data_IF_297958867939
#
_entry.id   IF_297958867939
#
_cell.length_a   1.000
_cell.length_b   1.000
_cell.length_c   1.000
_cell.angle_alpha   90.00
_cell.angle_beta   90.00
_cell.angle_gamma   90.00
#
_symmetry.space_group_name_H-M   'P 1'
#
loop_
_entity.id
_entity.type
_entity.pdbx_description
1 polymer ?
#
# COMPACT_ATOMS: atom_id res chain seq x y z
N UNK A 1 4.86 -32.00 -1.95
CA UNK A 1 4.69 -33.45 -2.65
C UNK A 1 6.23 -33.65 -3.34
N UNK A 2 6.44 -34.76 -3.96
CA UNK A 2 7.28 -35.32 -4.83
C UNK A 2 7.24 -35.09 -6.17
N UNK A 3 7.81 -33.84 -6.77
CA UNK A 3 7.47 -33.92 -8.12
C UNK A 3 8.80 -34.82 -9.25
N UNK A 4 8.21 -35.33 -10.23
CA UNK A 4 9.36 -37.11 -10.60
C UNK A 4 9.07 -36.55 -12.30
N UNK A 5 10.69 -35.86 -12.37
CA UNK A 5 10.83 -35.68 -13.94
C UNK A 5 11.28 -36.92 -15.07
N UNK A 6 10.12 -36.87 -15.69
CA UNK A 6 10.06 -38.36 -17.07
C UNK A 6 11.12 -38.16 -17.50
N UNK A 7 11.57 -39.50 -18.19
CA UNK A 7 12.79 -39.46 -18.92
C UNK A 7 12.31 -39.66 -20.63
N UNK A 8 12.42 -39.29 -21.31
CA UNK A 8 12.28 -39.63 -23.04
C UNK A 8 13.02 -40.64 -23.54
N UNK A 9 13.05 -41.88 -23.18
CA UNK A 9 13.46 -43.02 -24.33
C UNK A 9 12.89 -43.37 -25.70
N UNK A 10 13.91 -43.98 -26.29
CA UNK A 10 13.37 -44.91 -27.43
C UNK A 10 11.78 -46.11 -27.05
N UNK A 11 11.00 -45.58 -28.09
CA UNK A 11 9.75 -46.91 -27.67
C UNK A 11 9.05 -46.79 -26.14
N UNK A 12 9.09 -45.14 -25.51
CA UNK A 12 8.53 -45.05 -24.40
C UNK A 12 7.36 -44.85 -24.92
N UNK A 13 5.75 -45.36 -23.80
CA UNK A 13 4.56 -44.96 -24.19
C UNK A 13 4.03 -44.06 -23.76
N UNK A 14 3.17 -43.21 -24.06
CA UNK A 14 2.77 -41.47 -23.83
C UNK A 14 1.75 -41.90 -22.38
N UNK A 15 1.72 -41.53 -21.78
CA UNK A 15 1.21 -41.94 -20.30
C UNK A 15 1.44 -40.20 -19.89
N UNK A 16 -0.23 -40.13 -19.45
CA UNK A 16 -0.98 -38.92 -18.56
C UNK A 16 0.49 -38.30 -17.56
N UNK A 17 0.76 -39.12 -16.88
CA UNK A 17 1.87 -38.39 -15.82
C UNK A 17 3.21 -37.97 -16.51
N UNK A 18 3.23 -38.27 -17.23
CA UNK A 18 4.22 -37.69 -18.02
C UNK A 18 4.57 -36.40 -18.19
N UNK A 19 3.55 -36.23 -18.50
CA UNK A 19 3.35 -34.41 -18.78
C UNK A 19 2.68 -33.62 -18.00
N UNK A 20 2.33 -34.13 -16.67
CA UNK A 20 1.71 -34.02 -15.41
C UNK A 20 2.74 -33.56 -14.86
N UNK A 21 3.43 -34.39 -14.81
CA UNK A 21 4.82 -34.22 -13.59
C UNK A 21 5.53 -32.86 -14.61
N UNK A 22 5.84 -33.21 -15.52
CA UNK A 22 7.00 -31.92 -16.17
C UNK A 22 6.19 -30.55 -16.06
N UNK A 23 4.54 -30.34 -16.48
CA UNK A 23 4.06 -28.98 -15.95
C UNK A 23 4.19 -29.20 -14.63
N UNK A 24 4.00 -30.05 -13.43
CA UNK A 24 4.32 -29.45 -11.97
C UNK A 24 5.55 -28.75 -11.83
N UNK A 25 6.92 -29.16 -12.76
CA UNK A 25 8.12 -29.13 -12.53
C UNK A 25 8.23 -27.81 -12.72
N UNK A 26 7.86 -26.85 -13.62
CA UNK A 26 8.21 -25.85 -14.75
C UNK A 26 7.38 -24.98 -13.62
N UNK A 27 5.92 -25.10 -13.03
CA UNK A 27 5.41 -23.98 -12.47
C UNK A 27 6.39 -24.47 -10.68
N UNK A 28 7.24 -25.05 -10.53
CA UNK A 28 7.98 -25.05 -9.09
C UNK A 28 9.21 -24.11 -9.59
N UNK A 29 9.85 -24.53 -11.35
CA UNK A 29 10.83 -23.78 -11.30
C UNK A 29 10.78 -22.28 -11.29
N UNK A 30 9.45 -21.78 -11.64
CA UNK A 30 9.40 -20.61 -11.54
C UNK A 30 8.80 -19.90 -10.51
N UNK A 31 8.43 -20.23 -9.00
CA UNK A 31 8.29 -20.08 -8.34
C UNK A 31 9.88 -19.65 -7.51
N UNK A 32 10.66 -20.63 -7.76
CA UNK A 32 12.09 -20.73 -6.81
C UNK A 32 12.58 -19.68 -8.19
N UNK A 33 12.59 -18.85 -8.79
CA UNK A 33 13.46 -17.58 -9.76
C UNK A 33 12.82 -16.57 -8.88
N UNK A 34 11.25 -16.77 -8.82
CA UNK A 34 10.68 -15.62 -8.02
C UNK A 34 10.92 -15.17 -6.73
N UNK A 35 11.39 -16.46 -6.00
CA UNK A 35 11.64 -16.36 -4.75
C UNK A 35 13.16 -15.97 -4.52
N UNK A 36 13.79 -15.51 -5.65
CA UNK A 36 15.19 -15.30 -5.77
C UNK A 36 15.39 -13.51 -5.21
N UNK A 37 14.51 -13.09 -5.52
CA UNK A 37 14.35 -11.68 -4.85
C UNK A 37 13.11 -11.44 -4.41
N UNK A 38 12.15 -11.92 -4.11
CA UNK A 38 10.93 -11.62 -3.20
C UNK A 38 10.74 -12.49 -1.95
N UNK A 39 10.05 -12.16 -0.52
CA UNK A 39 9.66 -13.21 0.06
C UNK A 39 8.20 -13.80 -0.13
N UNK A 40 7.47 -12.77 -0.76
CA UNK A 40 5.98 -13.15 -1.16
C UNK A 40 5.75 -12.78 -2.20
N UNK A 41 6.08 -14.28 -3.51
CA UNK A 41 5.90 -13.74 -4.64
C UNK A 41 4.37 -14.37 -4.95
N UNK A 42 3.59 -14.19 -4.41
CA UNK A 42 2.04 -14.41 -4.39
C UNK A 42 1.38 -13.55 -4.26
N UNK A 43 0.15 -13.13 -4.28
CA UNK A 43 -1.69 -12.18 -4.28
C UNK A 43 -2.04 -11.77 -5.14
N UNK A 44 -2.51 -10.29 -5.37
CA UNK A 44 -3.51 -10.08 -6.09
C UNK A 44 -2.92 -9.29 -7.60
N UNK A 45 -3.01 -9.22 -8.92
CA UNK A 45 -2.44 -8.99 -9.63
C UNK A 45 -4.05 -8.10 -10.26
N UNK A 46 -5.15 -8.29 -10.29
CA UNK A 46 -6.17 -7.69 -10.92
C UNK A 46 -7.60 -8.18 -9.55
N UNK A 47 -8.38 -7.40 -9.22
CA UNK A 47 -9.48 -8.01 -8.90
C UNK A 47 -10.68 -6.68 -8.54
N UNK A 48 -11.77 -7.29 -10.28
CA UNK A 48 -12.58 -6.16 -9.99
C UNK A 48 -13.68 -6.87 -10.16
N UNK A 49 -15.30 -6.43 -9.59
CA UNK A 49 -16.67 -6.66 -9.36
C UNK A 49 -17.69 -5.55 -9.96
N UNK A 50 -18.70 -6.48 -9.86
CA UNK A 50 -19.84 -6.01 -10.01
C UNK A 50 -20.65 -5.86 -9.00
N UNK A 51 -20.88 -4.30 -8.96
CA UNK A 51 -21.33 -4.03 -7.53
C UNK A 51 -23.02 -3.61 -7.79
N UNK A 52 -23.54 -4.10 -8.82
CA UNK A 52 -24.83 -3.60 -9.72
C UNK A 52 -25.77 -4.82 -8.89
N UNK A 53 -25.42 -5.83 -7.88
CA UNK A 53 -26.11 -6.55 -7.42
C UNK A 53 -25.93 -6.88 -6.30
N UNK A 54 -25.05 -6.49 -5.41
CA UNK A 54 -25.31 -5.62 -3.68
C UNK A 54 -26.52 -5.95 -3.11
N UNK A 55 -27.53 -4.68 -3.82
CA UNK A 55 -28.64 -4.73 -2.95
C UNK A 55 -29.13 -6.31 -3.24
N UNK A 56 -29.34 -7.16 -3.99
CA UNK A 56 -30.10 -8.41 -4.14
C UNK A 56 -29.38 -9.07 -3.47
N UNK A 57 -28.05 -8.99 -2.37
CA UNK A 57 -27.38 -9.93 -1.34
C UNK A 57 -26.43 -10.84 -2.37
N UNK A 58 -26.00 -10.31 -3.37
CA UNK A 58 -25.38 -10.70 -4.46
C UNK A 58 -23.97 -10.38 -5.01
N UNK A 59 -22.86 -11.07 -4.99
CA UNK A 59 -21.57 -10.31 -5.50
C UNK A 59 -20.96 -11.20 -6.94
N UNK A 60 -20.86 -10.26 -7.85
CA UNK A 60 -20.31 -11.78 -8.82
C UNK A 60 -18.44 -10.53 -8.99
N UNK A 61 -17.64 -11.70 -9.63
CA UNK A 61 -16.47 -11.19 -9.82
C UNK A 61 -16.80 -10.90 -11.38
N UNK A 62 -15.94 -9.77 -12.07
CA UNK A 62 -15.94 -9.71 -13.47
C UNK A 62 -14.34 -9.69 -13.94
N UNK A 63 -13.35 -9.32 -13.47
CA UNK A 63 -12.07 -10.01 -13.82
C UNK A 63 -11.00 -10.31 -12.79
N UNK A 64 -10.38 -11.22 -12.35
CA UNK A 64 -9.48 -12.09 -11.79
C UNK A 64 -8.55 -12.33 -12.46
N UNK A 65 -7.39 -11.82 -11.34
CA UNK A 65 -5.41 -12.18 -11.50
C UNK A 65 -4.93 -12.42 -10.73
N UNK A 66 -4.96 -13.49 -10.30
CA UNK A 66 -4.46 -13.97 -8.81
C UNK A 66 -3.35 -15.35 -8.59
N UNK A 67 -2.02 -15.03 -8.26
CA UNK A 67 -1.03 -16.26 -7.41
C UNK A 67 -1.61 -16.76 -6.16
N UNK A 68 -1.60 -17.84 -5.92
CA UNK A 68 -1.33 -18.08 -5.21
C UNK A 68 0.01 -18.47 -4.69
N UNK A 69 0.01 -18.63 -3.54
CA UNK A 69 1.34 -19.03 -2.53
C UNK A 69 1.75 -20.60 -3.29
N UNK A 70 1.04 -21.64 -3.42
CA UNK A 70 1.57 -22.43 -4.03
C UNK A 70 2.22 -22.38 -5.35
N UNK A 71 2.71 -21.21 -5.89
CA UNK A 71 3.06 -20.48 -7.58
C UNK A 71 1.65 -20.41 -8.06
N UNK A 72 0.12 -21.06 -8.14
CA UNK A 72 -0.41 -21.01 -8.83
C UNK A 72 -0.97 -19.72 -9.29
N UNK A 73 -1.15 -19.83 -11.04
CA UNK A 73 -1.71 -18.78 -11.37
C UNK A 73 -2.93 -18.75 -11.92
N UNK A 74 -3.94 -17.83 -11.52
CA UNK A 74 -5.24 -17.78 -11.91
C UNK A 74 -5.20 -16.33 -12.37
N UNK A 75 -6.01 -16.93 -13.95
CA UNK A 75 -6.37 -15.44 -14.92
C UNK A 75 -7.21 -15.86 -16.02
N UNK A 76 -8.44 -15.15 -15.64
CA UNK A 76 -9.61 -15.09 -16.62
C UNK A 76 -9.94 -14.58 -17.52
N UNK A 77 -8.67 -14.00 -18.11
CA UNK A 77 -9.05 -13.23 -19.32
C UNK A 77 -8.27 -14.04 -20.54
N UNK A 78 -7.74 -15.23 -19.91
CA UNK A 78 -7.10 -16.21 -20.76
C UNK A 78 -7.14 -18.06 -20.07
N UNK A 79 -7.07 -18.65 -19.35
CA UNK A 79 -7.46 -20.21 -18.98
C UNK A 79 -8.10 -20.31 -18.27
N UNK A 80 -8.81 -19.29 -17.27
CA UNK A 80 -9.58 -19.55 -16.17
C UNK A 80 -11.12 -19.04 -16.51
N UNK A 81 -12.19 -19.58 -16.11
CA UNK A 81 -13.57 -19.05 -15.61
C UNK A 81 -13.45 -18.02 -14.71
N UNK A 82 -14.52 -17.37 -14.92
CA UNK A 82 -15.08 -16.68 -13.59
C UNK A 82 -15.65 -17.58 -12.39
N UNK A 83 -15.80 -17.61 -10.97
CA UNK A 83 -16.20 -17.89 -10.14
C UNK A 83 -17.38 -17.98 -10.41
N UNK A 84 -18.36 -18.92 -9.93
CA UNK A 84 -19.92 -18.41 -9.62
C UNK A 84 -20.08 -17.63 -8.53
N UNK A 85 -21.48 -16.65 -8.57
CA UNK A 85 -22.28 -15.76 -7.38
C UNK A 85 -21.68 -15.82 -6.52
N UNK A 86 -21.28 -14.95 -5.26
CA UNK A 86 -21.27 -15.13 -3.84
C UNK A 86 -22.49 -15.05 -3.66
N UNK A 87 -23.42 -15.85 -2.54
CA UNK A 87 -24.71 -15.66 -1.92
C UNK A 87 -24.14 -15.02 -0.61
N UNK A 88 -24.41 -13.54 -0.13
CA UNK A 88 -24.48 -13.05 0.75
C UNK A 88 -25.59 -13.04 1.76
N UNK A 89 -26.26 -13.66 1.51
CA UNK A 89 -27.82 -14.18 2.37
C UNK A 89 -27.82 -14.52 3.52
N UNK A 90 -26.96 -15.49 3.45
CA UNK A 90 -26.17 -16.10 4.92
C UNK A 90 -25.60 -15.35 5.85
N UNK A 91 -25.37 -14.02 5.64
CA UNK A 91 -24.45 -13.21 6.52
C UNK A 91 -25.38 -12.16 6.69
N UNK A 92 -26.84 -12.11 6.60
CA UNK A 92 -27.55 -11.00 6.88
C UNK A 92 -27.12 -10.15 8.50
N UNK A 93 -26.72 -11.21 9.11
CA UNK A 93 -26.75 -10.62 10.61
C UNK A 93 -25.15 -9.76 10.86
N UNK A 94 -24.56 -9.96 9.47
CA UNK A 94 -23.01 -9.43 9.91
C UNK A 94 -22.81 -8.53 9.05
N UNK A 95 -22.09 -6.92 10.20
CA UNK A 95 -21.75 -5.65 9.33
C UNK A 95 -20.45 -5.37 9.06
N UNK A 96 -19.81 -6.53 8.45
CA UNK A 96 -18.61 -6.53 8.34
C UNK A 96 -18.01 -8.14 7.38
N UNK A 97 -18.14 -8.48 6.10
CA UNK A 97 -17.77 -9.71 5.23
C UNK A 97 -16.28 -9.93 4.43
N UNK A 98 -15.35 -10.68 4.80
CA UNK A 98 -14.56 -10.51 4.22
C UNK A 98 -14.51 -11.30 3.03
N UNK A 99 -14.32 -11.43 2.06
CA UNK A 99 -14.58 -12.41 0.26
C UNK A 99 -12.95 -12.78 0.49
N UNK A 100 -13.01 -14.08 0.06
CA UNK A 100 -11.90 -14.71 -0.33
C UNK A 100 -11.47 -15.66 -1.25
N UNK A 101 -10.82 -15.39 -2.36
CA UNK A 101 -10.74 -16.63 -3.64
C UNK A 101 -10.42 -17.55 -2.73
N UNK A 102 -11.02 -18.48 -3.04
CA UNK A 102 -10.69 -20.11 -2.73
C UNK A 102 -10.36 -21.02 -3.92
N UNK A 103 -9.28 -21.82 -3.91
CA UNK A 103 -8.76 -22.75 -4.80
C UNK A 103 -8.51 -23.70 -4.33
N UNK A 104 -9.29 -25.45 -4.33
CA UNK A 104 -9.11 -25.93 -3.30
C UNK A 104 -7.76 -26.81 -3.88
N UNK A 105 -7.30 -27.36 -2.95
CA UNK A 105 -5.62 -28.08 -2.21
C UNK A 105 -5.83 -28.84 -3.22
N UNK A 106 -4.37 -29.21 -3.93
CA UNK A 106 -3.91 -30.51 -4.60
C UNK A 106 -3.58 -31.35 -3.83
N UNK A 107 -4.20 -32.58 -4.22
CA UNK A 107 -3.82 -34.11 -3.44
C UNK A 107 -2.95 -34.56 -4.34
N UNK A 108 -1.80 -35.16 -3.60
CA UNK A 108 -0.90 -35.94 -4.09
C UNK A 108 -1.41 -37.42 -4.59
N UNK A 109 -2.46 -37.71 -3.99
CA UNK A 109 -2.77 -39.13 -4.25
C UNK A 109 -3.98 -39.18 -5.49
N UNK A 110 -4.28 -38.01 -6.32
CA UNK A 110 -4.97 -37.72 -7.05
C UNK A 110 -6.26 -37.70 -7.26
N UNK A 111 -7.10 -37.99 -7.70
CA UNK A 111 -8.65 -37.38 -7.77
C UNK A 111 -9.19 -36.24 -7.97
N UNK A 112 -8.02 -35.25 -8.82
CA UNK A 112 -8.38 -33.84 -8.70
C UNK A 112 -9.11 -32.79 -9.47
N UNK A 113 -9.41 -34.06 -10.61
CA UNK A 113 -10.76 -33.99 -11.58
C UNK A 113 -11.99 -33.83 -10.86
N UNK A 114 -12.90 -33.01 -10.69
CA UNK A 114 -14.05 -33.31 -10.64
C UNK A 114 -15.20 -33.72 -11.69
N UNK A 115 -15.58 -34.67 -11.68
CA UNK A 115 -16.32 -35.25 -12.64
C UNK A 115 -17.61 -35.48 -11.83
N UNK A 116 -18.00 -35.60 -11.48
CA UNK A 116 -19.54 -35.25 -11.02
C UNK A 116 -19.41 -36.01 -9.52
N UNK A 117 -18.89 -37.04 -9.26
CA UNK A 117 -18.76 -38.07 -7.88
C UNK A 117 -18.48 -37.69 -6.88
N UNK A 118 -19.28 -38.01 -6.46
CA UNK A 118 -19.10 -36.99 -4.33
C UNK A 118 -17.93 -37.37 -4.15
N UNK A 119 -17.51 -36.50 -3.21
CA UNK A 119 -16.17 -36.73 -2.60
C UNK A 119 -16.63 -35.83 -0.97
N UNK A 120 -16.32 -36.14 -0.44
CA UNK A 120 -15.87 -35.37 1.32
C UNK A 120 -15.02 -34.34 1.06
N UNK A 121 -13.92 -34.10 -0.03
CA UNK A 121 -13.18 -32.77 -0.42
C UNK A 121 -13.07 -32.63 -1.64
N UNK A 122 -13.51 -30.44 -2.13
CA UNK A 122 -13.32 -29.96 -2.94
C UNK A 122 -12.41 -30.71 -3.95
N UNK A 123 -12.48 -30.69 -5.28
CA UNK A 123 -11.68 -31.37 -6.20
C UNK A 123 -11.20 -29.88 -7.24
N UNK A 124 -9.13 -29.64 -7.34
CA UNK A 124 -9.11 -28.46 -7.79
C UNK A 124 -9.80 -28.00 -9.32
N UNK A 125 -9.22 -29.20 -10.12
CA UNK A 125 -9.77 -29.03 -11.58
C UNK A 125 -11.00 -29.37 -12.23
N UNK A 126 -11.66 -28.76 -12.99
CA UNK A 126 -12.81 -29.21 -14.13
C UNK A 126 -12.40 -29.22 -15.25
N UNK A 127 -13.05 -29.92 -16.33
CA UNK A 127 -12.47 -30.37 -17.38
C UNK A 127 -14.40 -29.87 -18.23
N UNK A 128 -13.41 -28.62 -19.58
CA UNK A 128 -14.55 -28.27 -20.43
C UNK A 128 -14.29 -28.82 -22.01
N UNK A 129 -15.22 -29.01 -22.92
CA UNK A 129 -14.20 -28.89 -24.16
C UNK A 129 -14.52 -27.88 -24.75
N UNK A 130 -13.49 -27.55 -25.69
CA UNK A 130 -13.49 -26.35 -26.20
C UNK A 130 -13.52 -26.51 -28.18
N UNK A 131 -13.46 -26.06 -28.68
CA UNK A 131 -12.99 -25.83 -30.34
C UNK A 131 -11.93 -24.80 -30.18
N UNK A 132 -10.67 -25.69 -30.64
CA UNK A 132 -9.24 -24.90 -30.15
C UNK A 132 -8.52 -24.97 -31.83
N UNK A 133 -7.91 -23.58 -32.07
CA UNK A 133 -7.86 -23.30 -33.43
C UNK A 133 -6.30 -23.94 -33.45
N UNK A 134 -5.63 -24.77 -34.48
CA UNK A 134 -4.74 -25.04 -34.55
C UNK A 134 -3.79 -23.98 -34.89
N UNK A 135 -2.50 -23.46 -34.97
CA UNK A 135 -2.15 -22.49 -34.77
C UNK A 135 -0.56 -22.55 -35.61
N UNK A 136 -0.32 -23.85 -36.36
CA UNK A 136 0.51 -23.91 -37.97
C UNK A 136 0.16 -24.22 -38.91
N UNK A 137 -1.70 -24.11 -38.91
CA UNK A 137 -2.52 -23.96 -39.90
C UNK A 137 -4.05 -23.76 -39.74
N UNK A 138 -5.06 -24.48 -40.23
CA UNK A 138 -6.42 -23.99 -40.46
C UNK A 138 -7.49 -24.92 -39.37
N UNK A 139 -7.10 -26.34 -39.37
CA UNK A 139 -8.15 -26.90 -38.78
C UNK A 139 -8.23 -26.09 -37.28
N UNK A 140 -9.87 -26.65 -37.13
CA UNK A 140 -9.95 -26.41 -35.75
C UNK A 140 -10.23 -28.11 -34.93
N UNK A 141 -10.25 -28.42 -33.47
CA UNK A 141 -10.27 -29.60 -32.87
C UNK A 141 -10.80 -29.35 -31.71
N UNK A 142 -11.77 -30.26 -31.03
CA UNK A 142 -12.22 -30.04 -29.55
C UNK A 142 -11.20 -30.58 -28.76
N UNK A 143 -10.81 -29.92 -28.14
CA UNK A 143 -9.65 -30.04 -26.95
C UNK A 143 -10.51 -30.51 -25.77
N UNK A 144 -10.39 -31.66 -24.43
CA UNK A 144 -10.91 -31.15 -23.04
C UNK A 144 -9.61 -30.24 -22.55
N UNK A 145 -9.69 -29.08 -22.22
CA UNK A 145 -8.82 -28.43 -21.65
C UNK A 145 -9.82 -27.91 -20.37
N UNK A 146 -8.14 -27.60 -19.20
CA UNK A 146 -8.77 -27.91 -17.63
C UNK A 146 -8.86 -26.51 -17.46
N UNK A 147 -10.26 -26.29 -16.32
CA UNK A 147 -10.29 -25.11 -15.82
C UNK A 147 -10.11 -25.39 -13.91
N UNK A 148 -9.52 -24.42 -13.77
CA UNK A 148 -9.42 -24.44 -12.27
C UNK A 148 -10.57 -24.16 -11.20
N UNK A 149 -11.34 -25.08 -10.34
CA UNK A 149 -12.58 -25.24 -9.51
C UNK A 149 -12.54 -24.10 -8.43
N UNK A 150 -12.83 -22.39 -9.29
CA UNK A 150 -12.51 -21.55 -8.23
C UNK A 150 -14.16 -21.11 -7.66
N UNK A 151 -14.29 -20.45 -6.37
CA UNK A 151 -15.38 -19.86 -5.38
C UNK A 151 -14.86 -18.92 -4.89
N UNK A 152 -15.61 -18.06 -4.85
CA UNK A 152 -15.34 -16.93 -3.91
C UNK A 152 -16.48 -17.86 -2.65
N UNK A 153 -15.43 -17.02 -1.39
CA UNK A 153 -15.69 -17.64 -0.51
C UNK A 153 -15.66 -16.91 0.65
N UNK A 154 -15.93 -16.75 2.29
CA UNK A 154 -16.12 -15.98 3.12
C UNK A 154 -14.99 -16.41 4.02
N UNK A 155 -14.42 -15.43 4.68
CA UNK A 155 -12.89 -15.89 5.89
C UNK A 155 -13.72 -16.76 6.50
N UNK A 156 -14.26 -16.14 7.74
CA UNK A 156 -15.09 -16.60 8.31
C UNK A 156 -15.84 -18.80 8.52
N UNK A 157 -15.55 -18.75 6.95
CA UNK A 157 -16.09 -20.06 6.79
C UNK A 157 -14.69 -21.21 7.06
N UNK A 158 -14.98 -22.53 7.01
CA UNK A 158 -14.13 -23.61 7.21
C UNK A 158 -13.30 -23.38 5.81
N UNK A 159 -11.88 -23.31 5.58
CA UNK A 159 -11.54 -23.15 4.58
C UNK A 159 -10.37 -24.03 4.65
N UNK A 160 -10.01 -24.60 5.36
CA UNK A 160 -9.26 -25.64 5.24
C UNK A 160 -8.47 -26.36 4.41
N UNK A 161 -9.35 -26.57 3.18
CA UNK A 161 -9.26 -27.83 2.44
C UNK A 161 -9.20 -26.45 1.01
N UNK A 162 -9.03 -25.02 0.56
CA UNK A 162 -8.21 -24.77 -0.06
C UNK A 162 -7.53 -23.34 0.37
N UNK A 163 -6.63 -23.22 -0.84
CA UNK A 163 -5.71 -21.97 -0.81
C UNK A 163 -6.84 -21.23 -0.89
N UNK A 164 -6.45 -19.73 -0.19
CA UNK A 164 -7.25 -18.70 -0.30
C UNK A 164 -6.43 -17.49 -0.53
N UNK A 165 -6.92 -16.67 -1.18
CA UNK A 165 -6.73 -15.48 -1.43
C UNK A 165 -7.32 -13.96 -1.16
N UNK A 166 -7.69 -12.94 -0.09
CA UNK A 166 -8.23 -11.96 0.36
C UNK A 166 -8.44 -11.36 -1.26
N UNK A 167 -9.69 -10.98 -1.49
CA UNK A 167 -9.99 -10.11 -2.74
C UNK A 167 -10.57 -9.02 -2.80
N UNK A 168 -11.37 -9.20 -1.26
CA UNK A 168 -12.24 -7.58 -1.54
C UNK A 168 -13.21 -7.99 0.30
N UNK A 169 -13.26 -6.31 0.54
CA UNK A 169 -14.50 -6.60 2.08
C UNK A 169 -15.61 -6.29 1.52
N UNK A 170 -16.92 -6.54 2.26
CA UNK A 170 -17.81 -5.59 2.22
C UNK A 170 -18.13 -5.15 3.73
N UNK A 171 -18.73 -3.92 3.61
CA UNK A 171 -19.26 -3.42 4.73
C UNK A 171 -20.86 -2.80 4.63
N UNK A 172 -21.28 -2.54 5.73
CA UNK A 172 -23.14 -2.11 5.49
C UNK A 172 -22.84 -0.26 5.14
N UNK A 173 -23.48 -0.09 4.34
CA UNK A 173 -23.54 1.31 4.48
C UNK A 173 -24.02 2.07 5.21
N UNK A 174 -24.47 3.37 5.92
CA UNK A 174 -25.43 4.16 6.53
C UNK A 174 -27.17 3.72 5.84
N UNK A 175 -27.40 3.44 5.10
CA UNK A 175 -29.00 2.96 4.82
C UNK A 175 -28.87 1.18 4.68
N UNK A 176 -27.89 0.28 5.43
CA UNK A 176 -27.66 -1.01 5.69
C UNK A 176 -27.39 -1.69 4.65
N UNK A 177 -27.16 -1.17 3.73
CA UNK A 177 -27.09 -2.08 2.26
C UNK A 177 -25.60 -2.23 2.04
N UNK A 178 -25.18 -3.78 1.65
CA UNK A 178 -23.70 -4.03 1.03
C UNK A 178 -23.11 -2.96 0.22
N UNK A 179 -21.49 -2.59 0.50
CA UNK A 179 -20.94 -1.65 -0.31
C UNK A 179 -19.54 -2.50 -0.12
N UNK A 180 -18.61 -2.24 -1.12
CA UNK A 180 -17.06 -3.25 -1.25
C UNK A 180 -16.68 -1.73 -0.34
N UNK A 181 -15.57 -2.33 0.79
CA UNK A 181 -14.95 -1.44 1.69
C UNK A 181 -13.90 -0.67 1.07
N UNK A 182 -13.70 0.88 0.95
CA UNK A 182 -12.73 1.49 0.03
C UNK A 182 -11.27 1.28 0.66
N UNK A 183 -11.39 1.07 1.97
CA UNK A 183 -10.51 1.04 3.00
C UNK A 183 -9.14 -0.24 2.68
N UNK A 184 -9.88 -0.83 1.85
CA UNK A 184 -9.89 -2.39 1.48
C UNK A 184 -8.49 -2.27 1.10
N UNK A 185 -7.63 -3.06 1.32
CA UNK A 185 -6.05 -3.74 0.66
C UNK A 185 -5.93 -5.49 0.62
N UNK A 186 -5.85 -5.91 -0.66
CA UNK A 186 -5.49 -7.50 -0.46
C UNK A 186 -4.22 -7.52 -0.50
N UNK A 187 -3.85 -9.01 -0.73
CA UNK A 187 -2.39 -8.83 -0.53
C UNK A 187 -1.79 -8.92 -2.07
N UNK A 188 -1.20 -7.59 -2.10
CA UNK A 188 -0.27 -7.32 -3.37
C UNK A 188 0.42 -7.71 -3.66
N UNK A 189 0.50 -8.49 -5.74
CA UNK A 189 1.72 -8.87 -6.29
C UNK A 189 2.13 -7.47 -6.94
N UNK A 190 0.93 -7.03 -7.30
CA UNK A 190 1.36 -5.34 -7.79
C UNK A 190 0.63 -4.15 -7.28
N UNK A 191 1.30 -2.85 -7.28
CA UNK A 191 0.75 -1.50 -6.35
C UNK A 191 -0.68 -1.46 -7.30
N UNK A 192 -1.05 -1.49 -8.52
CA UNK A 192 -1.80 -0.78 -9.64
C UNK A 192 -3.20 -2.06 -8.98
N UNK A 193 -3.14 -3.20 -8.36
CA UNK A 193 -4.45 -3.77 -7.57
C UNK A 193 -4.71 -3.07 -6.71
N UNK A 194 -4.62 -1.78 -5.94
CA UNK A 194 -5.15 -1.62 -5.09
C UNK A 194 -5.58 0.24 -5.20
N UNK A 195 -6.42 0.80 -6.39
CA UNK A 195 -6.50 2.15 -6.33
C UNK A 195 -6.21 3.11 -5.27
N UNK A 196 -6.58 2.92 -3.97
CA UNK A 196 -7.21 3.97 -2.95
C UNK A 196 -5.63 3.88 -2.47
N UNK A 197 -4.97 3.14 -2.35
CA UNK A 197 -3.34 2.75 -1.68
C UNK A 197 -2.33 3.54 -3.22
N UNK A 198 -3.01 3.60 -4.55
CA UNK A 198 -2.40 4.76 -5.13
C UNK A 198 -1.94 5.82 -5.56
N UNK A 199 -3.87 6.21 -4.67
CA UNK A 199 -4.12 7.50 -4.49
C UNK A 199 -3.42 8.50 -3.49
N UNK A 200 -2.94 7.22 -2.09
CA UNK A 200 -2.12 7.91 -1.04
C UNK A 200 -0.90 8.31 -1.38
N UNK A 201 -0.32 7.34 -2.06
CA UNK A 201 1.44 7.23 -2.51
C UNK A 201 1.10 8.48 -3.64
N UNK A 202 0.37 9.20 -4.67
CA UNK A 202 0.61 10.04 -5.54
C UNK A 202 0.47 11.25 -4.73
N UNK A 203 -0.38 11.35 -3.95
CA UNK A 203 -0.92 12.55 -2.67
C UNK A 203 0.56 12.41 -1.70
N UNK A 204 1.38 11.46 -1.19
CA UNK A 204 2.61 11.58 -0.55
C UNK A 204 3.64 12.07 -1.17
N UNK A 205 3.61 11.34 -2.65
CA UNK A 205 4.71 11.91 -3.49
C UNK A 205 5.00 13.49 -3.71
N UNK A 206 3.01 14.29 -3.81
CA UNK A 206 2.98 15.62 -3.92
C UNK A 206 3.21 16.34 -2.92
N UNK A 207 3.03 15.82 -1.75
CA UNK A 207 3.45 16.31 -0.39
C UNK A 207 4.85 16.30 0.22
N UNK A 208 5.66 15.25 -0.65
CA UNK A 208 7.30 14.96 -0.62
C UNK A 208 7.55 16.14 -1.21
N UNK A 209 7.30 16.54 -2.71
CA UNK A 209 7.51 17.56 -3.65
C UNK A 209 7.42 18.66 -3.43
N UNK A 210 5.88 19.34 -2.69
CA UNK A 210 6.03 20.32 -2.13
C UNK A 210 7.33 20.82 -0.96
N UNK A 211 7.10 19.96 -0.04
CA UNK A 211 7.78 20.38 1.09
C UNK A 211 9.41 20.41 0.55
N UNK A 212 10.20 19.84 -0.28
CA UNK A 212 11.46 19.73 -0.89
C UNK A 212 11.30 20.79 -1.51
N UNK A 213 10.78 21.42 -2.55
CA UNK A 213 10.58 23.04 -2.32
C UNK A 213 10.57 23.82 -1.88
N UNK A 214 9.79 24.20 -0.85
CA UNK A 214 9.80 25.04 0.32
C UNK A 214 11.42 24.53 1.26
N UNK A 215 11.91 23.62 1.13
CA UNK A 215 13.33 24.17 2.08
C UNK A 215 14.74 23.91 1.17
N UNK A 216 14.49 24.19 -0.32
CA UNK A 216 15.51 24.26 -1.38
C UNK A 216 15.03 25.62 -1.40
N UNK A 217 13.79 26.47 -1.43
CA UNK A 217 13.85 27.91 -1.36
C UNK A 217 14.58 28.52 -0.30
N UNK A 218 14.74 28.16 0.99
CA UNK A 218 15.26 28.73 2.40
C UNK A 218 17.03 28.73 1.63
N UNK A 219 17.23 27.63 0.89
CA UNK A 219 18.81 27.50 0.81
C UNK A 219 19.26 28.72 -0.29
N UNK A 220 18.05 29.23 -1.60
CA UNK A 220 18.54 30.34 -1.93
C UNK A 220 18.90 31.53 -1.61
N UNK A 221 18.49 31.84 -0.23
CA UNK A 221 18.64 33.33 0.49
C UNK A 221 19.52 33.28 1.24
N UNK A 222 20.25 32.25 0.99
CA UNK A 222 22.04 31.82 2.32
C UNK A 222 22.50 32.08 1.28
N UNK A 223 23.05 32.04 0.14
CA UNK A 223 23.98 31.93 -0.64
C UNK A 223 24.43 31.51 -2.00
N UNK A 224 24.80 32.95 -2.65
CA UNK A 224 24.98 33.25 -4.23
C UNK A 224 25.40 31.97 -4.77
N UNK A 225 26.25 31.56 -4.55
CA UNK A 225 27.29 30.11 -5.63
C UNK A 225 27.85 28.85 -4.73
N UNK A 226 28.20 29.12 -3.28
CA UNK A 226 28.55 27.73 -2.92
C UNK A 226 27.66 27.49 -1.65
N UNK A 227 27.39 26.35 -2.04
CA UNK A 227 27.16 25.05 -0.78
C UNK A 227 28.15 25.39 0.66
N UNK A 228 28.22 26.38 1.45
CA UNK A 228 28.64 26.46 2.58
C UNK A 228 27.26 26.61 3.67
N UNK A 229 27.72 25.59 4.33
CA UNK A 229 26.69 24.73 5.14
C UNK A 229 27.22 25.07 6.99
N UNK A 230 26.99 25.91 7.14
CA UNK A 230 27.10 26.49 9.23
C UNK A 230 26.80 25.28 9.98
N UNK A 231 27.45 25.14 10.68
CA UNK A 231 27.40 24.13 11.73
C UNK A 231 25.24 23.91 12.18
N UNK A 232 24.75 25.45 12.03
CA UNK A 232 23.54 25.68 12.39
C UNK A 232 22.47 25.18 11.03
N UNK A 233 23.11 24.81 9.93
CA UNK A 233 22.36 24.02 8.58
C UNK A 233 22.50 22.69 8.49
N UNK A 234 23.13 22.02 9.47
CA UNK A 234 23.31 20.49 9.20
C UNK A 234 21.72 19.96 9.45
N UNK A 235 20.75 20.03 9.84
CA UNK A 235 19.53 19.58 9.65
C UNK A 235 18.36 19.42 8.65
N UNK A 236 19.01 21.14 8.05
CA UNK A 236 18.37 21.41 6.55
C UNK A 236 19.09 20.46 6.23
N UNK A 237 20.27 20.15 5.67
CA UNK A 237 21.10 19.75 5.14
C UNK A 237 20.83 18.33 4.77
N UNK A 238 20.39 17.55 6.15
CA UNK A 238 20.42 15.89 6.37
C UNK A 238 18.79 15.87 6.06
N UNK A 239 17.91 16.91 6.19
CA UNK A 239 16.73 16.75 5.58
C UNK A 239 16.59 16.83 4.27
N UNK A 240 17.29 17.40 3.29
CA UNK A 240 16.93 17.86 2.03
C UNK A 240 17.87 16.58 1.48
N UNK A 241 18.76 15.77 2.16
CA UNK A 241 19.64 14.49 1.47
C UNK A 241 18.45 14.19 1.37
N UNK A 242 17.87 13.57 2.53
CA UNK A 242 17.01 12.58 2.69
C UNK A 242 15.89 12.85 1.43
N UNK A 243 14.95 13.69 1.67
CA UNK A 243 14.25 14.22 0.16
C UNK A 243 14.46 13.82 -0.87
N UNK A 244 15.63 14.65 -1.47
CA UNK A 244 15.97 14.90 -2.57
C UNK A 244 16.59 13.21 -3.16
N UNK A 245 17.10 11.93 -2.20
CA UNK A 245 17.36 11.04 -2.60
C UNK A 245 16.30 10.10 -2.70
N UNK A 246 14.97 10.64 -2.20
CA UNK A 246 13.86 9.88 -1.92
C UNK A 246 12.88 9.90 -3.55
N UNK A 247 12.76 11.07 -3.29
CA UNK A 247 12.17 11.47 -4.75
C UNK A 247 11.87 10.95 -5.88
N UNK A 248 13.14 11.23 -6.59
CA UNK A 248 13.16 10.43 -8.27
C UNK A 248 13.08 8.76 -8.29
N UNK A 249 13.55 7.97 -7.29
CA UNK A 249 13.10 6.45 -6.57
C UNK A 249 11.37 6.20 -6.59
N UNK A 250 11.47 7.14 -5.48
CA UNK A 250 9.59 7.08 -5.13
C UNK A 250 8.92 7.38 -6.29
N UNK A 251 9.72 8.08 -7.29
CA UNK A 251 8.89 8.72 -8.53
C UNK A 251 8.88 7.78 -9.99
N UNK A 252 9.83 7.35 -10.04
CA UNK A 252 10.58 5.94 -11.05
C UNK A 252 9.27 4.97 -10.27
N UNK A 253 9.11 4.65 -8.97
CA UNK A 253 7.81 3.97 -8.40
C UNK A 253 7.07 3.47 -8.92
N UNK A 254 6.46 4.87 -9.05
CA UNK A 254 4.98 5.38 -9.21
C UNK A 254 4.49 5.30 -10.48
N UNK A 255 5.58 5.42 -11.49
CA UNK A 255 5.30 5.72 -12.61
C UNK A 255 5.13 4.16 -13.61
N UNK A 256 5.66 3.37 -12.93
CA UNK A 256 5.24 1.82 -12.83
C UNK A 256 4.87 0.95 -11.89
N UNK A 257 4.01 0.63 -11.51
CA UNK A 257 3.35 0.46 -10.71
C UNK A 257 3.09 -1.00 -10.62
N UNK A 258 3.70 -2.07 -11.87
CA UNK A 258 3.11 -3.52 -11.51
C UNK A 258 4.32 -4.19 -10.94
N UNK A 259 4.79 -3.51 -10.26
CA UNK A 259 6.15 -4.38 -9.39
C UNK A 259 5.60 -4.62 -8.17
N UNK A 260 6.56 -6.01 -7.14
CA UNK A 260 6.10 -6.29 -5.96
C UNK A 260 6.19 -4.68 -4.94
N UNK A 261 4.92 -4.85 -4.23
CA UNK A 261 5.26 -3.87 -3.26
C UNK A 261 6.52 -3.77 -1.46
N UNK A 262 7.03 -4.92 -2.30
CA UNK A 262 8.13 -5.02 -1.33
C UNK A 262 9.53 -4.08 -1.47
N UNK A 263 9.28 -4.04 -2.61
CA UNK A 263 10.17 -2.85 -3.13
C UNK A 263 10.08 -1.56 -2.59
N UNK A 264 8.68 -0.76 -2.56
CA UNK A 264 8.39 0.22 -2.45
C UNK A 264 8.31 0.29 -0.90
N UNK A 265 8.17 -0.66 -0.01
CA UNK A 265 8.11 -0.87 1.48
C UNK A 265 9.57 -0.80 1.40
N UNK A 266 10.67 -0.97 1.17
CA UNK A 266 12.24 -0.56 1.29
C UNK A 266 12.51 0.48 1.36
N UNK A 267 12.31 1.17 -0.01
CA UNK A 267 12.24 2.79 0.21
C UNK A 267 11.66 3.67 1.28
N UNK A 268 10.24 3.23 1.18
CA UNK A 268 9.19 4.68 2.57
C UNK A 268 9.85 3.72 4.10
N UNK A 269 10.43 2.81 4.23
CA UNK A 269 10.87 2.54 5.62
C UNK A 269 12.57 3.41 5.38
N UNK A 270 13.04 3.23 4.68
CA UNK A 270 14.50 4.08 4.28
C UNK A 270 13.94 5.73 4.16
N UNK A 271 13.22 5.94 3.71
CA UNK A 271 12.59 7.66 4.29
C UNK A 271 12.51 7.93 5.84
N UNK A 272 11.42 7.13 6.08
CA UNK A 272 10.31 7.39 7.23
C UNK A 272 11.82 6.61 8.07
N UNK A 273 12.70 6.21 8.44
CA UNK A 273 13.98 6.31 9.31
C UNK A 273 14.85 7.10 9.65
N UNK A 274 14.91 8.03 7.66
CA UNK A 274 15.86 9.02 7.50
C UNK A 274 15.19 10.32 8.47
N UNK A 275 13.92 10.37 8.36
CA UNK A 275 12.73 11.50 8.83
C UNK A 275 12.87 11.47 10.48
N UNK A 276 12.88 10.32 10.80
CA UNK A 276 12.45 10.15 12.61
C UNK A 276 13.67 10.35 13.19
N UNK A 277 14.87 11.04 12.56
CA UNK A 277 16.19 11.57 13.39
C UNK A 277 15.57 12.64 13.78
N UNK A 278 14.64 13.62 12.89
CA UNK A 278 14.10 15.13 13.60
C UNK A 278 13.20 14.68 14.25
N UNK A 279 12.43 13.80 14.93
CA UNK A 279 11.31 13.90 15.36
C UNK A 279 11.28 13.48 16.82
N UNK A 280 10.66 14.25 17.78
CA UNK A 280 10.94 14.06 19.07
C UNK A 280 9.14 13.31 19.94
N UNK A 281 8.87 13.02 18.45
CA UNK A 281 7.02 12.44 19.19
C UNK A 281 7.91 10.92 18.54
N UNK A 282 8.16 10.70 17.97
CA UNK A 282 7.86 8.92 17.26
C UNK A 282 9.42 8.52 17.35
N UNK A 283 9.32 7.15 17.61
CA UNK A 283 10.33 6.38 17.76
C UNK A 283 10.67 5.67 16.70
N UNK A 284 11.70 5.00 16.40
CA UNK A 284 12.34 4.51 15.54
C UNK A 284 11.39 2.97 15.44
N UNK A 285 10.98 2.41 16.32
CA UNK A 285 9.79 1.79 16.14
C UNK A 285 8.30 1.83 15.78
N UNK A 286 8.09 2.97 15.24
CA UNK A 286 7.06 2.95 14.74
C UNK A 286 6.89 3.04 13.22
N UNK A 287 8.09 2.68 12.75
CA UNK A 287 7.65 1.66 11.40
C UNK A 287 7.41 0.82 11.22
N UNK A 288 6.44 0.57 10.45
CA UNK A 288 5.23 -0.74 10.39
C UNK A 288 6.60 -1.93 10.15
N UNK A 289 6.81 -2.81 10.50
CA UNK A 289 6.78 -4.22 10.16
C UNK A 289 6.25 -4.83 9.17
N UNK A 290 6.82 -5.37 7.52
CA UNK A 290 6.02 -5.72 6.41
C UNK A 290 5.36 -6.88 6.52
N UNK A 291 4.00 -7.30 6.56
CA UNK A 291 3.12 -8.07 7.02
C UNK A 291 2.14 -8.25 5.59
N UNK A 292 2.37 -8.86 4.39
CA UNK A 292 1.82 -8.93 3.33
C UNK A 292 0.71 -9.54 3.01
N UNK A 293 -0.01 -10.41 4.34
CA UNK A 293 -0.83 -10.95 4.14
C UNK A 293 -2.27 -10.08 4.89
N UNK A 294 -1.74 -8.96 5.56
CA UNK A 294 -2.70 -7.79 6.23
C UNK A 294 -2.13 -6.36 6.19
N UNK A 295 -1.63 -5.74 4.33
CA UNK A 295 -1.24 -4.67 3.93
C UNK A 295 -1.80 -3.61 4.60
N UNK A 296 -3.25 -3.65 5.18
CA UNK A 296 -3.68 -2.32 6.07
C UNK A 296 -3.14 -2.10 7.18
N UNK A 297 -2.45 -3.20 7.57
CA UNK A 297 -1.45 -2.51 8.95
C UNK A 297 -0.22 -2.24 8.43
N UNK A 298 -0.05 -1.74 7.46
CA UNK A 298 0.85 -1.56 7.33
C UNK A 298 1.75 -0.04 6.29
N UNK A 299 0.91 -0.20 5.19
CA UNK A 299 1.14 1.19 4.88
C UNK A 299 0.03 1.79 4.75
N UNK A 300 -1.05 2.01 5.32
CA UNK A 300 -1.81 3.42 5.92
C UNK A 300 -0.87 3.56 7.07
N UNK A 301 -0.67 3.16 8.12
CA UNK A 301 -0.03 3.42 8.69
C UNK A 301 1.04 4.19 8.69
N UNK A 302 1.87 3.92 7.79
CA UNK A 302 3.63 3.88 7.38
C UNK A 302 2.98 5.22 7.03
N UNK A 303 2.29 5.77 5.72
CA UNK A 303 1.63 6.56 4.66
C UNK A 303 1.49 7.84 5.91
N UNK A 304 0.47 7.57 7.14
CA UNK A 304 -0.03 8.39 7.92
C UNK A 304 1.27 8.98 8.68
N UNK A 305 2.29 7.97 9.15
CA UNK A 305 3.51 8.46 9.92
C UNK A 305 4.41 9.27 9.46
N UNK A 306 4.58 8.90 7.37
CA UNK A 306 5.23 9.83 6.86
C UNK A 306 4.94 11.44 6.82
N UNK A 307 3.50 10.96 6.50
CA UNK A 307 2.74 12.63 6.10
C UNK A 307 2.91 13.44 7.45
N UNK A 308 2.73 12.91 8.32
CA UNK A 308 2.95 13.82 10.00
C UNK A 308 4.51 14.20 10.38
N UNK A 309 5.79 13.33 9.76
CA UNK A 309 7.19 14.05 9.44
C UNK A 309 7.58 14.79 8.66
N UNK A 310 6.87 14.89 7.61
CA UNK A 310 6.86 16.03 6.33
C UNK A 310 6.21 17.19 6.88
N UNK A 311 5.57 17.44 8.03
CA UNK A 311 4.64 18.20 8.50
C UNK A 311 5.73 19.24 9.52
N UNK A 312 5.77 18.16 9.94
CA UNK A 312 6.57 18.27 12.12
C UNK A 312 8.00 18.73 11.38
N UNK A 313 8.92 18.04 10.28
CA UNK A 313 10.18 18.29 10.00
C UNK A 313 10.94 19.48 10.10
N UNK A 314 10.41 20.89 9.76
CA UNK A 314 10.64 22.17 10.00
C UNK A 314 11.94 22.34 11.03
N UNK A 315 13.34 22.80 10.49
CA UNK A 315 14.38 23.31 11.41
C UNK A 315 13.44 24.83 11.56
N UNK A 316 13.22 24.83 12.66
CA UNK A 316 12.15 26.37 12.85
C UNK A 316 13.64 27.19 13.19
N UNK A 317 13.41 28.06 12.27
CA UNK A 317 13.82 29.30 12.24
C UNK A 317 13.92 30.92 13.75
N UNK A 318 12.53 30.18 13.89
CA UNK A 318 12.03 31.11 14.75
C UNK A 318 12.31 30.46 16.15
N UNK A 319 12.19 31.36 16.79
CA UNK A 319 12.29 31.11 18.60
C UNK A 319 11.29 31.49 19.02
N UNK A 320 9.90 30.58 19.65
CA UNK A 320 8.84 30.78 20.33
C UNK A 320 9.54 31.81 21.80
N UNK A 321 9.32 33.03 21.89
CA UNK A 321 9.72 33.42 23.27
C UNK A 321 8.20 33.90 24.20
N UNK A 322 8.17 33.29 25.31
CA UNK A 322 7.43 32.99 26.28
C UNK A 322 7.29 34.57 26.75
N UNK A 323 6.23 35.21 26.71
CA UNK A 323 5.52 36.41 27.09
C UNK A 323 4.83 36.09 28.51
N UNK A 324 5.26 37.00 29.61
CA UNK A 324 4.69 36.62 30.73
C UNK A 324 4.28 37.75 31.41
N UNK A 325 2.65 37.53 31.63
CA UNK A 325 2.29 38.76 31.90
C UNK A 325 2.13 39.53 33.03
N UNK A 326 2.00 40.79 33.46
CA UNK A 326 2.01 41.24 34.90
C UNK A 326 1.05 42.59 34.59
N UNK A 327 -0.65 42.42 34.57
CA UNK A 327 -1.35 43.35 34.51
C UNK A 327 -1.29 44.15 32.99
N UNK A 328 -0.92 45.46 33.04
CA UNK A 328 -0.62 46.20 31.77
C UNK A 328 0.43 45.94 30.88
N UNK A 329 1.48 45.01 31.65
CA UNK A 329 3.19 44.87 30.88
C UNK A 329 3.27 43.46 30.81
N UNK A 330 3.78 43.24 29.65
CA UNK A 330 4.54 41.86 28.98
C UNK A 330 5.71 41.33 29.14
N UNK A 331 6.59 40.69 29.28
CA UNK A 331 7.76 40.48 29.64
C UNK A 331 8.36 38.98 28.89
N UNK A 332 9.16 39.22 28.23
CA UNK A 332 10.02 37.92 27.37
C UNK A 332 11.77 38.11 27.79
N UNK A 333 12.16 36.79 28.34
CA UNK A 333 13.29 36.57 28.39
C UNK A 333 13.66 35.95 27.08
N UNK A 334 15.02 36.54 26.27
CA UNK A 334 15.68 36.28 25.48
C UNK A 334 17.18 35.86 26.09
N UNK A 335 16.93 34.44 26.26
CA UNK A 335 17.91 33.93 26.49
C UNK A 335 19.22 33.13 25.88
N UNK A 336 18.33 32.82 24.08
CA UNK A 336 18.61 32.28 22.99
C UNK A 336 19.75 32.98 22.79
N UNK A 337 20.81 32.36 22.59
CA UNK A 337 22.11 33.17 21.99
C UNK A 337 21.97 33.34 20.38
N UNK A 338 21.11 32.64 19.22
CA UNK A 338 20.51 32.38 18.19
C UNK A 338 19.79 34.28 18.04
N UNK A 339 19.57 35.12 19.09
CA UNK A 339 18.52 36.03 19.02
C UNK A 339 19.67 37.03 19.13
N UNK A 340 21.19 37.32 19.64
CA UNK A 340 21.92 38.37 20.18
C UNK A 340 21.90 39.19 19.28
N UNK A 341 22.08 39.10 18.30
CA UNK A 341 22.15 40.14 16.82
C UNK A 341 21.63 39.91 15.48
N UNK A 342 20.73 40.61 14.67
CA UNK A 342 20.70 41.11 13.59
C UNK A 342 19.15 40.21 13.54
N UNK A 343 18.30 39.85 14.91
CA UNK A 343 16.84 38.66 14.39
C UNK A 343 15.91 39.84 14.14
N UNK A 344 14.84 39.93 13.21
CA UNK A 344 13.60 40.81 13.07
C UNK A 344 12.75 39.81 14.44
N UNK A 345 12.43 40.47 14.98
CA UNK A 345 11.12 40.21 15.85
C UNK A 345 9.70 40.44 15.87
N UNK A 346 8.85 39.53 15.22
CA UNK A 346 7.14 39.34 14.89
C UNK A 346 6.66 39.51 16.06
N UNK A 347 5.59 40.20 16.56
CA UNK A 347 4.43 40.21 17.43
C UNK A 347 3.31 39.61 17.33
N UNK A 348 2.58 38.59 17.64
CA UNK A 348 1.58 37.84 17.23
C UNK A 348 0.54 38.80 18.15
N UNK A 349 -1.06 39.67 17.76
CA UNK A 349 -1.78 40.25 18.92
C UNK A 349 -2.55 39.46 18.12
N UNK A 350 -3.51 39.02 19.40
CA UNK A 350 -5.05 38.71 19.57
C UNK A 350 -5.64 39.51 20.57
N UNK A 351 -7.06 40.20 20.28
CA UNK A 351 -7.67 40.99 20.61
C UNK A 351 -8.92 40.87 20.54
N UNK A 352 -9.87 41.12 21.00
CA UNK A 352 -11.79 41.17 21.05
C UNK A 352 -12.13 42.82 19.87
N UNK A 353 -10.69 43.23 20.13
CA UNK A 353 -10.94 44.62 18.81
C UNK A 353 -10.96 43.98 17.35
N UNK A 354 -11.73 45.36 16.91
CA UNK A 354 -11.97 45.03 15.24
C UNK A 354 -10.58 44.95 14.59
N UNK A 355 -9.88 44.29 13.86
CA UNK A 355 -8.70 43.93 13.06
C UNK A 355 -8.31 45.42 12.46
N UNK A 356 -9.12 46.33 11.85
CA UNK A 356 -8.82 47.95 11.47
C UNK A 356 -8.86 48.77 12.47
N UNK A 357 -9.20 48.61 13.38
CA UNK A 357 -8.75 49.54 14.68
C UNK A 357 -7.81 49.33 15.17
N UNK A 358 -6.94 47.56 15.57
CA UNK A 358 -6.10 47.31 16.18
C UNK A 358 -4.83 47.46 15.31
N UNK A 359 -4.72 47.49 14.00
CA UNK A 359 -3.87 47.78 13.13
C UNK A 359 -3.14 49.60 13.26
N UNK A 360 -3.98 50.23 13.70
CA UNK A 360 -3.80 51.60 13.88
C UNK A 360 -3.47 52.27 15.29
N UNK A 361 -4.42 51.68 16.19
CA UNK A 361 -3.75 52.15 17.65
C UNK A 361 -2.97 51.40 18.36
N UNK A 362 -2.88 50.26 17.66
CA UNK A 362 -1.26 49.29 18.67
C UNK A 362 -0.41 49.90 18.27
N UNK A 363 0.25 50.19 17.18
CA UNK A 363 1.43 50.79 16.68
C UNK A 363 1.68 52.65 17.24
N UNK A 364 0.57 52.66 17.84
CA UNK A 364 0.60 54.23 19.04
C UNK A 364 0.43 53.83 20.13
N UNK A 365 0.07 52.74 20.53
CA UNK A 365 -0.09 52.56 21.73
C UNK A 365 1.01 51.85 22.73
N UNK A 366 0.81 50.93 21.75
CA UNK A 366 2.45 49.82 22.64
C UNK A 366 3.66 50.32 22.63
N UNK A 367 4.07 50.36 23.98
CA UNK A 367 5.32 50.65 24.33
C UNK A 367 6.05 49.57 24.39
N UNK A 368 7.63 49.88 23.91
CA UNK A 368 8.83 49.24 24.28
C UNK A 368 9.45 49.71 25.57
N UNK A 369 9.45 48.62 26.64
CA UNK A 369 10.27 48.89 27.93
C UNK A 369 11.87 48.91 27.76
N UNK A 370 13.00 49.44 28.49
CA UNK A 370 14.16 48.92 29.04
C UNK A 370 13.85 47.63 29.56
N UNK A 371 14.92 46.85 29.81
CA UNK A 371 15.13 45.46 30.56
C UNK A 371 15.17 45.89 32.03
N UNK A 372 15.92 47.41 32.19
CA UNK A 372 16.40 47.45 33.71
C UNK A 372 15.33 48.77 34.26
N UNK A 373 14.12 49.05 33.34
CA UNK A 373 13.15 49.47 34.12
C UNK A 373 11.99 48.92 34.75
N UNK A 374 12.04 48.00 35.26
CA UNK A 374 10.92 47.11 36.07
C UNK A 374 10.32 47.85 37.35
N UNK A 375 9.75 48.73 37.06
CA UNK A 375 9.02 49.35 38.56
C UNK A 375 7.58 49.06 38.67
#
# INVERSE_FOLDING_TARGET
>A
MKIYRPLWEDGAFLMPQQFQQQAAWDVHLADSVARMGLAHPWGVVAAEFDDSLLPLSRLNATRLIVRFPDGTLIDTERADNLPPVCDLSTVSDRSLVDIVLALPLLNANGGNLDNGSESERPRRWKSERVNVQELAGHEQSEVAVLRHNLTLRMAHQENAAWLTCPVTRLVRDAQGQWCRDPRFIPPLLTLSASPSLMTELAELLHHLQARRQRLMSMRRENNARLADFAVADVSLFWLLNALNSAEPVLKELLDMPYRHPELLYRELARLAGSLLTFSLEHNVDAVPAYHHETPENVFPPLLSLLNRLLEASLPSRVVFIELKQKGVMWEGALHDARLREGADFWLSVRSSMPGHELQTKFPQLCKAGSPDDCV
#
